data_IF_301524016273
#
_entry.id   IF_301524016273
#
_cell.length_a   1.000
_cell.length_b   1.000
_cell.length_c   1.000
_cell.angle_alpha   90.00
_cell.angle_beta   90.00
_cell.angle_gamma   90.00
#
_symmetry.space_group_name_H-M   'P 1'
#
loop_
_entity.id
_entity.type
_entity.pdbx_description
1 polymer ?
#
# COMPACT_ATOMS: atom_id res chain seq x y z
N UNK A 1 51.64 21.39 -36.22
CA UNK A 1 51.71 19.93 -35.41
C UNK A 1 50.18 19.36 -36.15
N UNK A 2 50.57 17.99 -35.98
CA UNK A 2 49.65 17.36 -36.90
C UNK A 2 48.69 17.38 -35.53
N UNK A 3 46.95 17.48 -35.17
CA UNK A 3 46.44 16.78 -34.11
C UNK A 3 46.58 15.68 -34.38
N UNK A 4 46.32 14.79 -33.08
CA UNK A 4 45.98 13.15 -32.85
C UNK A 4 44.82 13.48 -32.66
N UNK A 5 44.41 12.76 -33.25
CA UNK A 5 42.59 12.18 -33.96
C UNK A 5 42.80 11.36 -32.83
N UNK A 6 42.14 11.28 -31.89
CA UNK A 6 42.08 9.64 -30.98
C UNK A 6 41.49 8.35 -31.43
N UNK A 7 42.58 8.13 -32.54
CA UNK A 7 42.02 6.98 -33.54
C UNK A 7 41.51 5.58 -32.45
N UNK A 8 40.22 5.89 -31.97
CA UNK A 8 40.15 4.72 -31.19
C UNK A 8 39.92 3.14 -31.97
N UNK A 9 40.68 2.37 -31.38
CA UNK A 9 40.92 1.14 -31.76
C UNK A 9 39.66 0.56 -32.01
N UNK A 10 39.79 -0.61 -33.04
CA UNK A 10 38.13 -1.22 -33.42
C UNK A 10 37.67 -1.93 -32.39
N UNK A 11 39.11 -2.80 -31.66
CA UNK A 11 38.34 -3.41 -30.43
C UNK A 11 37.60 -2.59 -29.36
N UNK A 12 38.25 -1.30 -29.08
CA UNK A 12 37.92 -0.72 -27.77
C UNK A 12 36.38 -0.33 -28.47
N UNK A 13 36.20 0.44 -29.49
CA UNK A 13 34.90 0.35 -30.09
C UNK A 13 33.68 -0.50 -29.71
N UNK A 14 33.87 -1.74 -30.40
CA UNK A 14 33.11 -2.78 -30.07
C UNK A 14 32.97 -2.50 -28.83
N UNK A 15 33.60 -2.78 -27.74
CA UNK A 15 32.97 -3.01 -26.60
C UNK A 15 32.29 -1.84 -25.62
N UNK A 16 32.48 -0.75 -26.14
CA UNK A 16 32.04 1.06 -25.72
C UNK A 16 30.32 0.63 -26.40
N UNK A 17 30.51 -0.17 -27.87
CA UNK A 17 29.03 -0.05 -28.24
C UNK A 17 27.97 -1.34 -27.55
N UNK A 18 28.98 -2.33 -27.26
CA UNK A 18 28.24 -3.41 -26.15
C UNK A 18 27.95 -2.82 -24.69
N UNK A 19 28.54 -2.29 -24.37
CA UNK A 19 28.32 -1.61 -22.81
C UNK A 19 27.35 -0.56 -23.06
N UNK A 20 26.99 0.53 -24.11
CA UNK A 20 26.08 1.10 -24.56
C UNK A 20 24.56 0.64 -24.54
N UNK A 21 24.43 -1.06 -25.27
CA UNK A 21 23.65 -1.88 -25.85
C UNK A 21 23.34 -2.12 -24.38
N UNK A 22 24.03 -2.71 -23.00
CA UNK A 22 23.83 -3.16 -22.12
C UNK A 22 23.06 -2.33 -21.13
N UNK A 23 23.88 -1.01 -20.86
CA UNK A 23 22.83 -0.22 -19.96
C UNK A 23 21.64 0.58 -20.49
N UNK A 24 21.25 0.66 -21.87
CA UNK A 24 20.35 1.05 -22.36
C UNK A 24 19.05 -0.29 -22.34
N UNK A 25 19.61 -1.46 -22.18
CA UNK A 25 18.55 -2.48 -21.81
C UNK A 25 18.38 -2.70 -20.65
N UNK A 26 19.54 -2.37 -19.33
CA UNK A 26 19.38 -2.06 -18.33
C UNK A 26 18.16 -0.91 -17.63
N UNK A 27 18.67 0.21 -18.37
CA UNK A 27 17.65 1.76 -18.08
C UNK A 27 16.28 0.91 -18.28
N UNK A 28 16.18 0.67 -19.52
CA UNK A 28 14.70 0.19 -20.14
C UNK A 28 13.73 -1.20 -19.39
N UNK A 29 14.67 -1.94 -19.60
CA UNK A 29 13.79 -2.78 -18.29
C UNK A 29 13.85 -2.47 -16.86
N UNK A 30 14.56 -1.77 -15.81
CA UNK A 30 14.08 -0.83 -15.02
C UNK A 30 13.11 -0.03 -14.75
N UNK A 31 13.08 0.66 -15.57
CA UNK A 31 11.75 1.75 -16.15
C UNK A 31 10.49 1.07 -16.30
N UNK A 32 10.69 -0.70 -17.18
CA UNK A 32 9.38 -1.11 -17.46
C UNK A 32 8.99 -2.02 -15.85
N UNK A 33 10.03 -2.38 -15.41
CA UNK A 33 9.59 -3.04 -14.26
C UNK A 33 9.20 -2.00 -12.88
N UNK A 34 9.58 -1.03 -13.02
CA UNK A 34 9.12 0.39 -11.82
C UNK A 34 7.63 0.79 -12.90
N UNK A 35 7.61 0.71 -13.41
CA UNK A 35 6.36 1.67 -14.09
C UNK A 35 5.27 0.30 -14.06
N UNK A 36 5.56 -1.68 -14.45
CA UNK A 36 4.55 -2.15 -13.66
C UNK A 36 4.21 -2.17 -12.43
N UNK A 37 5.23 -2.16 -11.42
CA UNK A 37 4.82 -2.11 -10.12
C UNK A 37 3.20 -0.44 -9.84
N UNK A 38 4.22 0.83 -10.51
CA UNK A 38 3.04 1.63 -10.44
C UNK A 38 1.42 1.56 -10.90
N UNK A 39 1.79 0.86 -12.66
CA UNK A 39 0.32 -0.04 -12.76
C UNK A 39 -0.68 -0.57 -11.90
N UNK A 40 -0.13 -1.38 -10.56
CA UNK A 40 -0.69 -2.13 -9.96
C UNK A 40 -1.52 -1.62 -9.53
N UNK A 41 -0.86 0.12 -8.59
CA UNK A 41 -2.10 1.14 -8.12
C UNK A 41 -2.66 2.16 -8.24
N UNK A 42 -1.70 2.90 -9.74
CA UNK A 42 -2.38 3.86 -10.26
C UNK A 42 -2.65 3.32 -11.54
N UNK A 43 -3.56 2.85 -12.80
CA UNK A 43 -4.43 3.84 -12.53
C UNK A 43 -5.61 3.97 -11.59
N UNK A 44 -6.35 5.12 -10.75
CA UNK A 44 -7.60 5.09 -10.13
C UNK A 44 -9.08 4.29 -10.86
N UNK A 45 -8.82 4.89 -12.61
CA UNK A 45 -10.11 5.20 -13.39
C UNK A 45 -9.42 4.23 -14.36
N UNK A 46 -9.91 3.55 -15.32
CA UNK A 46 -9.71 3.51 -16.74
C UNK A 46 -9.60 4.13 -17.33
N UNK A 47 -8.31 4.84 -18.27
CA UNK A 47 -8.44 5.57 -19.26
C UNK A 47 -8.66 5.05 -21.19
N UNK A 48 -9.93 6.01 -21.21
CA UNK A 48 -10.73 5.07 -22.40
C UNK A 48 -10.01 6.36 -23.70
N UNK A 49 -9.74 5.91 -24.60
CA UNK A 49 -9.50 6.41 -25.95
C UNK A 49 -10.67 6.14 -26.99
N UNK A 50 -11.73 7.11 -27.55
CA UNK A 50 -12.84 6.52 -28.73
C UNK A 50 -13.39 5.27 -28.28
N UNK A 51 -13.97 5.17 -26.51
CA UNK A 51 -14.51 4.53 -26.43
C UNK A 51 -13.44 2.75 -26.35
N UNK A 52 -12.33 2.73 -26.50
CA UNK A 52 -11.29 1.39 -25.97
C UNK A 52 -10.86 1.37 -25.23
N UNK A 53 -10.98 1.02 -24.20
CA UNK A 53 -9.86 1.22 -22.69
C UNK A 53 -8.24 0.94 -23.34
N UNK A 54 -7.69 1.86 -22.97
CA UNK A 54 -6.43 1.88 -23.29
C UNK A 54 -5.12 1.40 -22.53
N UNK A 55 -5.57 2.20 -20.87
CA UNK A 55 -5.13 1.65 -19.95
C UNK A 55 -5.95 0.63 -19.12
N UNK A 56 -6.42 -0.18 -18.09
CA UNK A 56 -7.24 -0.92 -17.36
C UNK A 56 -6.22 -0.31 -15.75
N UNK A 57 -7.76 -0.27 -15.39
CA UNK A 57 -7.51 0.14 -13.97
C UNK A 57 -6.69 -0.33 -13.17
N UNK A 58 -5.45 -0.08 -12.47
CA UNK A 58 -4.93 -0.71 -11.40
C UNK A 58 -5.07 -2.01 -10.66
N UNK A 59 -5.02 -3.31 -10.43
CA UNK A 59 -5.74 -4.02 -9.57
C UNK A 59 -6.26 -4.30 -8.56
N UNK A 60 -5.32 -3.32 -7.51
CA UNK A 60 -5.62 -3.11 -6.19
C UNK A 60 -6.78 -2.33 -6.16
N UNK A 61 -6.68 -1.31 -6.76
CA UNK A 61 -8.02 -0.07 -6.76
C UNK A 61 -9.50 -0.81 -7.62
N UNK A 62 -8.74 -2.09 -8.53
CA UNK A 62 -10.15 -2.51 -8.84
C UNK A 62 -10.39 -3.71 -8.00
N UNK A 63 -9.86 -4.28 -6.79
CA UNK A 63 -10.45 -5.62 -5.86
C UNK A 63 -9.81 -4.61 -4.61
N UNK A 64 -10.10 -3.59 -4.33
CA UNK A 64 -10.24 -2.91 -2.64
C UNK A 64 -11.27 -3.21 -1.85
N UNK A 65 -12.28 -4.01 -2.15
CA UNK A 65 -13.34 -4.33 -0.93
C UNK A 65 -12.80 -5.80 -0.84
N UNK A 66 -12.58 -6.62 -1.56
CA UNK A 66 -12.11 -7.91 -1.37
C UNK A 66 -10.92 -7.99 -0.48
N UNK A 67 -10.05 -7.13 -1.07
CA UNK A 67 -9.14 -7.00 -0.02
C UNK A 67 -9.27 -6.26 1.15
N UNK A 68 -9.72 -5.28 1.40
CA UNK A 68 -10.19 -4.55 2.53
C UNK A 68 -10.81 -5.95 3.76
N UNK A 69 -11.91 -6.81 3.04
CA UNK A 69 -12.16 -7.68 3.94
C UNK A 69 -11.14 -8.77 4.53
N UNK A 70 -10.81 -9.14 3.21
CA UNK A 70 -9.39 -10.51 3.49
C UNK A 70 -8.63 -9.87 4.44
N UNK A 71 -7.95 -8.42 4.66
CA UNK A 71 -7.09 -8.04 5.31
C UNK A 71 -7.87 -7.54 6.82
N UNK A 72 -8.90 -7.04 6.97
CA UNK A 72 -9.38 -7.46 7.96
C UNK A 72 -9.86 -8.53 8.75
N UNK A 73 -10.19 -9.46 8.36
CA UNK A 73 -10.48 -10.53 8.57
C UNK A 73 -9.04 -10.95 9.26
N UNK A 74 -8.02 -11.05 8.38
CA UNK A 74 -6.85 -11.49 9.11
C UNK A 74 -6.37 -10.76 10.38
N UNK A 75 -6.53 -9.53 10.04
CA UNK A 75 -5.84 -8.49 11.23
C UNK A 75 -6.87 -8.71 12.61
N UNK A 76 -8.25 -8.72 12.31
CA UNK A 76 -9.13 -9.47 12.97
C UNK A 76 -9.13 -10.34 14.16
N UNK A 77 -8.33 -11.34 13.37
CA UNK A 77 -8.21 -13.15 14.23
C UNK A 77 -7.42 -12.64 14.68
N UNK A 78 -5.83 -12.44 14.17
CA UNK A 78 -5.11 -12.72 14.11
C UNK A 78 -4.00 -11.45 15.39
N UNK A 79 -4.22 -10.22 15.42
CA UNK A 79 -4.04 -8.93 15.92
C UNK A 79 -4.98 -8.49 16.84
N UNK A 80 -6.07 -8.76 16.59
CA UNK A 80 -7.63 -8.40 17.23
C UNK A 80 -8.16 -9.17 17.89
N UNK A 81 -7.26 -10.08 18.81
CA UNK A 81 -8.03 -11.04 19.52
C UNK A 81 -8.98 -10.58 20.47
N UNK A 82 -10.28 -11.46 20.75
CA UNK A 82 -10.89 -11.20 21.39
C UNK A 82 -10.81 -10.84 23.32
N UNK A 83 -9.62 -11.60 23.52
CA UNK A 83 -8.72 -11.28 24.70
C UNK A 83 -8.28 -9.74 25.19
N UNK A 84 -7.61 -9.70 23.33
CA UNK A 84 -6.64 -8.05 23.77
C UNK A 84 -8.12 -7.50 23.83
N UNK A 85 -8.99 -7.42 22.78
CA UNK A 85 -10.44 -6.25 23.08
C UNK A 85 -10.96 -6.21 24.67
N UNK A 86 -11.23 -7.38 25.68
CA UNK A 86 -11.59 -7.46 26.77
C UNK A 86 -9.99 -6.72 27.77
N UNK A 87 -9.19 -7.27 27.81
CA UNK A 87 -8.40 -6.45 28.51
C UNK A 87 -8.21 -5.12 28.19
N UNK A 88 -8.30 -4.96 26.64
CA UNK A 88 -8.14 -3.17 26.96
C UNK A 88 -9.09 -2.55 27.66
N UNK A 89 -10.41 -3.37 27.25
CA UNK A 89 -11.59 -2.78 27.97
C UNK A 89 -11.82 -2.41 29.84
N UNK A 90 -10.96 -3.90 30.07
CA UNK A 90 -11.03 -3.87 31.93
C UNK A 90 -9.72 -3.31 32.29
N UNK A 91 -9.34 -3.01 32.01
CA UNK A 91 -8.24 -2.67 32.36
C UNK A 91 -7.85 -1.01 32.36
N UNK A 92 -8.38 -0.46 30.55
CA UNK A 92 -9.33 0.99 31.00
C UNK A 92 -10.39 1.34 32.42
N UNK A 93 -9.61 2.14 32.94
CA UNK A 93 -10.48 2.58 34.50
C UNK A 93 -11.83 3.49 33.74
N UNK A 94 -11.91 3.87 31.95
CA UNK A 94 -13.27 4.28 31.25
C UNK A 94 -14.46 2.60 32.07
N UNK A 95 -14.34 1.54 31.99
CA UNK A 95 -15.24 0.35 32.51
C UNK A 95 -15.56 0.72 33.68
N UNK A 96 -14.85 0.92 34.48
CA UNK A 96 -15.45 0.64 35.65
C UNK A 96 -15.98 2.11 36.13
N UNK A 97 -15.43 2.90 36.03
CA UNK A 97 -16.07 4.72 35.84
C UNK A 97 -17.41 4.49 35.32
N UNK A 98 -17.58 3.82 33.90
CA UNK A 98 -18.85 3.90 33.25
C UNK A 98 -20.39 3.17 34.22
N UNK A 99 -19.41 1.59 34.34
CA UNK A 99 -20.36 1.16 35.51
C UNK A 99 -21.01 1.68 37.04
N UNK A 100 -20.03 2.36 37.66
CA UNK A 100 -20.26 2.85 38.88
C UNK A 100 -21.04 4.46 38.54
N UNK A 101 -21.09 4.46 37.01
CA UNK A 101 -22.01 5.99 36.81
C UNK A 101 -23.22 5.66 36.26
N UNK A 102 -23.45 4.24 35.93
CA UNK A 102 -25.10 3.33 35.53
C UNK A 102 -25.88 2.98 37.40
N UNK A 103 -24.69 2.40 38.00
CA UNK A 103 -25.47 2.43 39.33
C UNK A 103 -25.50 3.17 40.04
N UNK A 104 -24.97 3.75 40.24
CA UNK A 104 -25.04 5.85 40.77
C UNK A 104 -26.66 6.55 40.52
N UNK A 105 -26.74 6.36 39.38
CA UNK A 105 -28.20 6.70 38.76
C UNK A 105 -29.04 6.00 38.81
N UNK A 106 -29.08 4.41 38.51
CA UNK A 106 -30.37 3.63 39.05
C UNK A 106 -30.35 3.65 41.21
N UNK A 107 -29.24 3.82 41.89
CA UNK A 107 -29.73 4.03 42.88
C UNK A 107 -29.99 5.53 43.70
N UNK A 108 -29.64 6.14 42.58
CA UNK A 108 -30.13 7.73 42.91
C UNK A 108 -31.76 7.94 42.81
N UNK A 109 -31.74 7.25 41.99
CA UNK A 109 -34.06 7.45 41.15
C UNK A 109 -34.35 6.32 41.96
N UNK A 110 -33.88 5.07 42.70
CA UNK A 110 -34.87 4.46 43.77
C UNK A 110 -35.04 5.46 45.03
N UNK A 111 -33.78 5.92 45.49
CA UNK A 111 -33.99 6.60 46.77
C UNK A 111 -34.39 7.74 46.39
N UNK A 112 -34.81 8.26 45.20
CA UNK A 112 -35.47 9.77 45.17
C UNK A 112 -36.97 9.53 45.28
N UNK A 113 -37.54 8.16 44.92
CA UNK A 113 -38.81 7.61 44.87
C UNK A 113 -39.23 7.37 46.11
N UNK A 114 -38.51 7.10 47.39
CA UNK A 114 -38.80 6.58 48.87
C UNK A 114 -38.85 7.73 49.18
#
# INVERSE_FOLDING_TARGET
MPGGVLAIDPDTKRYLIAFAWVVIATVHGYGAAWLAIRMLFRPYHPVKFLGLTVWPQGMIPRHRERLAETIGNAVGNELVSQETVLDALFEADFFRRKVESFIASYTSDLLSIS
#
